data_IF_305591710293
#
_entry.id   IF_305591710293
#
_cell.length_a   1.000
_cell.length_b   1.000
_cell.length_c   1.000
_cell.angle_alpha   90.00
_cell.angle_beta   90.00
_cell.angle_gamma   90.00
#
_symmetry.space_group_name_H-M   'P 1'
#
loop_
_entity.id
_entity.type
_entity.pdbx_description
1 polymer ?
#
# COMPACT_ATOMS: atom_id res chain seq x y z
N UNK A 1 18.78 5.20 -38.99
CA UNK A 1 17.30 5.43 -38.22
C UNK A 1 18.09 5.65 -36.96
N UNK A 2 18.40 7.67 -36.81
CA UNK A 2 18.60 8.33 -35.57
C UNK A 2 17.10 7.72 -34.63
N UNK A 3 17.26 6.93 -33.54
CA UNK A 3 16.49 7.25 -32.43
C UNK A 3 16.38 8.43 -31.58
N UNK A 4 15.05 8.91 -32.20
CA UNK A 4 14.86 10.37 -31.16
C UNK A 4 15.59 9.99 -29.86
N UNK A 5 15.97 10.54 -28.99
CA UNK A 5 16.29 10.81 -27.51
C UNK A 5 14.80 11.04 -27.20
N UNK A 6 14.16 10.55 -26.19
CA UNK A 6 13.41 10.74 -25.77
C UNK A 6 13.44 12.07 -24.88
N UNK A 7 12.37 12.82 -24.80
CA UNK A 7 12.87 14.30 -23.98
C UNK A 7 13.03 13.48 -22.39
N UNK A 8 13.97 14.24 -22.04
CA UNK A 8 14.85 14.37 -20.77
C UNK A 8 12.91 14.70 -19.72
N UNK A 9 12.52 13.63 -19.26
CA UNK A 9 11.30 14.31 -17.77
C UNK A 9 11.44 15.33 -17.21
N UNK A 10 10.86 16.32 -17.42
CA UNK A 10 10.74 17.37 -16.52
C UNK A 10 10.67 17.08 -14.84
N UNK A 11 11.67 18.02 -14.23
CA UNK A 11 11.54 17.86 -12.94
C UNK A 11 10.22 17.30 -12.17
N UNK A 12 8.93 18.40 -12.20
CA UNK A 12 8.18 17.91 -11.59
C UNK A 12 7.40 16.12 -12.26
N UNK A 13 7.82 15.93 -13.59
CA UNK A 13 7.06 14.56 -13.96
C UNK A 13 7.98 14.04 -13.19
N UNK A 14 9.10 13.95 -13.06
CA UNK A 14 10.00 13.15 -11.97
C UNK A 14 9.49 13.18 -10.57
N UNK A 15 8.93 14.07 -10.01
CA UNK A 15 8.52 14.02 -8.77
C UNK A 15 7.28 13.50 -8.30
N UNK A 16 6.22 13.50 -9.27
CA UNK A 16 5.06 12.75 -9.59
C UNK A 16 5.23 11.39 -9.70
N UNK A 17 6.39 10.97 -11.07
CA UNK A 17 6.80 9.43 -10.79
C UNK A 17 7.36 8.50 -9.56
N UNK A 18 7.99 9.59 -8.51
CA UNK A 18 8.87 9.07 -7.32
C UNK A 18 7.24 8.86 -6.59
N UNK A 19 6.71 9.75 -6.61
CA UNK A 19 4.83 9.56 -5.74
C UNK A 19 4.23 7.82 -5.65
N UNK A 20 4.54 7.64 -7.16
CA UNK A 20 3.88 6.55 -7.73
C UNK A 20 2.77 6.71 -7.67
N UNK A 21 1.47 7.60 -8.51
CA UNK A 21 0.28 7.82 -8.29
C UNK A 21 -0.63 6.54 -8.37
N UNK A 22 -0.03 5.55 -9.08
CA UNK A 22 -0.91 4.40 -9.43
C UNK A 22 -1.09 3.46 -8.35
N UNK A 23 -0.43 3.19 -7.26
CA UNK A 23 -0.14 2.92 -5.95
C UNK A 23 -0.73 4.02 -5.03
N UNK A 24 -1.05 4.66 -5.01
CA UNK A 24 -1.35 6.05 -4.34
C UNK A 24 -3.59 5.23 -4.02
N UNK A 25 -3.66 5.58 -5.45
CA UNK A 25 -5.24 4.84 -5.34
C UNK A 25 -5.26 3.02 -4.44
N UNK A 26 -4.17 2.51 -4.76
CA UNK A 26 -4.31 1.18 -3.62
C UNK A 26 -4.09 1.49 -2.11
N UNK A 27 -3.36 2.66 -1.48
CA UNK A 27 -3.70 2.55 0.08
C UNK A 27 -4.92 3.62 0.08
N UNK A 28 -5.15 4.49 -0.89
CA UNK A 28 -6.63 5.23 -0.33
C UNK A 28 -7.78 4.30 -0.55
N UNK A 29 -8.09 3.47 -1.67
CA UNK A 29 -9.47 2.53 -1.53
C UNK A 29 -9.58 2.45 -0.44
N UNK A 30 -9.32 1.80 0.76
CA UNK A 30 -9.78 1.26 2.08
C UNK A 30 -10.16 2.42 2.83
N UNK A 31 -9.27 3.91 2.89
CA UNK A 31 -9.91 4.67 3.62
C UNK A 31 -11.25 5.04 3.02
N UNK A 32 -10.96 5.25 1.64
CA UNK A 32 -12.15 5.99 0.83
C UNK A 32 -13.21 4.88 1.39
N UNK A 33 -13.36 3.71 1.19
CA UNK A 33 -14.38 3.01 1.21
C UNK A 33 -15.14 2.80 2.86
N UNK A 34 -13.94 3.06 3.54
CA UNK A 34 -14.90 3.35 5.01
C UNK A 34 -15.06 4.57 5.21
N UNK A 35 -14.47 6.02 4.56
CA UNK A 35 -15.68 6.96 4.92
C UNK A 35 -16.99 6.94 3.88
N UNK A 36 -16.80 6.56 2.95
CA UNK A 36 -18.21 6.11 1.83
C UNK A 36 -19.44 5.69 2.71
N UNK A 37 -18.89 4.10 3.45
CA UNK A 37 -19.64 3.70 4.33
C UNK A 37 -20.00 3.86 5.64
N UNK A 38 -19.18 4.87 6.42
CA UNK A 38 -19.56 5.61 7.16
C UNK A 38 -20.48 7.01 7.16
N UNK A 39 -20.05 7.60 5.50
CA UNK A 39 -20.99 8.42 5.64
C UNK A 39 -22.41 8.15 5.12
N UNK A 40 -22.71 7.00 4.49
CA UNK A 40 -24.06 6.60 4.52
C UNK A 40 -24.50 6.41 5.56
N UNK A 41 -24.05 5.95 6.53
CA UNK A 41 -24.87 6.34 8.15
C UNK A 41 -25.13 7.19 8.76
N UNK A 42 -25.00 8.24 8.03
CA UNK A 42 -24.98 9.55 8.22
C UNK A 42 -23.77 10.58 8.24
N UNK A 43 -24.31 11.80 8.95
CA UNK A 43 -22.86 12.88 8.82
C UNK A 43 -21.68 12.21 9.51
N UNK A 44 -20.18 12.70 8.89
CA UNK A 44 -19.43 12.60 9.17
C UNK A 44 -18.61 13.61 9.81
N UNK A 45 -17.70 13.78 10.72
CA UNK A 45 -16.83 14.62 11.51
C UNK A 45 -15.70 15.27 9.99
N UNK A 46 -15.78 16.57 9.64
CA UNK A 46 -15.12 16.88 8.48
C UNK A 46 -13.61 16.62 8.69
N UNK A 47 -13.13 17.10 10.17
CA UNK A 47 -11.80 17.36 10.28
C UNK A 47 -11.00 15.60 10.59
N UNK A 48 -11.75 14.99 11.01
CA UNK A 48 -11.59 13.52 10.92
C UNK A 48 -11.48 12.83 9.58
N UNK A 49 -12.17 13.06 8.67
CA UNK A 49 -12.55 12.74 7.49
C UNK A 49 -11.17 13.04 6.66
N UNK A 50 -10.56 14.54 6.44
CA UNK A 50 -9.53 15.40 6.27
C UNK A 50 -8.56 14.73 6.83
N UNK A 51 -8.47 14.70 7.94
CA UNK A 51 -7.22 13.72 8.56
C UNK A 51 -6.71 12.43 8.04
N UNK A 52 -7.74 11.27 7.95
CA UNK A 52 -7.81 10.18 7.10
C UNK A 52 -7.35 9.96 5.79
N UNK A 53 -7.65 11.13 5.16
CA UNK A 53 -7.05 11.30 3.95
C UNK A 53 -5.38 11.40 3.68
N UNK A 54 -5.22 12.52 4.36
CA UNK A 54 -3.94 13.19 4.26
C UNK A 54 -3.09 11.90 5.23
N UNK A 55 -3.42 11.02 5.86
CA UNK A 55 -2.56 9.80 7.07
C UNK A 55 -2.16 9.37 5.37
N UNK A 56 -3.75 8.58 5.02
CA UNK A 56 -3.24 7.52 3.84
C UNK A 56 -2.64 8.29 2.40
N UNK A 57 -2.70 9.47 2.20
CA UNK A 57 -2.03 9.94 0.90
C UNK A 57 -0.17 9.96 1.57
N UNK A 58 -0.22 10.64 2.64
CA UNK A 58 1.17 10.71 3.54
C UNK A 58 1.99 9.22 3.47
N UNK A 59 1.30 8.42 4.35
CA UNK A 59 1.79 6.81 4.10
C UNK A 59 2.17 6.36 3.36
N UNK A 60 1.20 6.26 2.12
CA UNK A 60 1.72 5.52 0.91
C UNK A 60 2.77 6.18 0.22
N UNK A 61 2.82 7.81 -0.08
CA UNK A 61 3.98 8.62 -0.40
C UNK A 61 5.36 8.50 0.68
N UNK A 62 5.44 8.41 1.99
CA UNK A 62 6.01 8.39 2.66
C UNK A 62 6.90 6.63 2.44
N UNK A 63 5.79 5.46 2.12
CA UNK A 63 6.45 4.27 1.82
C UNK A 63 7.05 4.23 0.24
N UNK A 64 6.37 4.93 -0.38
CA UNK A 64 7.29 4.69 -1.67
C UNK A 64 8.52 5.72 -2.04
N UNK A 65 8.43 6.48 -1.39
CA UNK A 65 10.19 7.28 -1.18
C UNK A 65 10.70 6.48 -0.62
N UNK A 66 10.18 5.80 0.68
CA UNK A 66 11.19 5.11 1.52
C UNK A 66 11.91 3.69 0.96
N UNK A 67 10.60 3.29 0.22
CA UNK A 67 11.04 1.94 -0.93
C UNK A 67 12.55 2.26 -2.02
N UNK A 68 12.38 3.26 -2.78
CA UNK A 68 13.07 3.67 -3.47
C UNK A 68 14.59 4.17 -2.77
N UNK A 69 14.43 4.96 -2.19
CA UNK A 69 15.79 5.39 -1.21
C UNK A 69 16.31 4.17 -0.71
N UNK A 70 15.44 3.07 -0.39
CA UNK A 70 16.47 1.59 0.24
C UNK A 70 16.72 0.97 -1.03
N UNK A 71 15.97 0.60 -1.94
CA UNK A 71 16.17 0.26 -3.47
C UNK A 71 17.06 0.76 -4.17
N UNK A 72 17.50 1.72 -4.23
CA UNK A 72 18.98 2.55 -4.42
C UNK A 72 20.15 2.66 -3.58
N UNK A 73 20.19 2.64 -2.31
CA UNK A 73 20.90 2.46 -1.13
C UNK A 73 21.67 0.52 -1.29
N UNK A 74 20.97 -0.22 -1.86
CA UNK A 74 21.10 -1.66 -2.24
C UNK A 74 21.83 -2.51 -3.82
N UNK A 75 21.91 -1.08 -4.28
CA UNK A 75 21.60 -1.26 -5.48
C UNK A 75 21.02 -2.67 -6.61
N UNK A 76 19.82 -2.27 -6.27
CA UNK A 76 19.19 -3.39 -6.56
C UNK A 76 18.03 -2.77 -8.05
N UNK A 77 18.66 -1.45 -8.21
CA UNK A 77 18.11 -1.05 -9.18
C UNK A 77 19.00 -1.61 -10.72
N UNK A 78 18.91 -2.57 -11.35
CA UNK A 78 19.60 -2.63 -12.28
C UNK A 78 18.73 -2.22 -13.91
N UNK A 79 19.42 -1.92 -15.03
CA UNK A 79 18.98 -1.82 -16.44
C UNK A 79 17.91 -3.16 -16.76
N UNK A 80 17.66 -3.81 -16.08
CA UNK A 80 17.41 -5.19 -16.35
C UNK A 80 15.41 -5.18 -16.14
N UNK A 81 15.90 -4.63 -14.76
CA UNK A 81 14.30 -4.06 -14.56
C UNK A 81 13.03 -3.19 -15.09
N UNK A 82 12.44 -4.37 -15.29
CA UNK A 82 11.33 -4.17 -15.85
C UNK A 82 9.87 -3.43 -15.70
N UNK A 83 10.22 -2.67 -14.65
CA UNK A 83 9.17 -2.06 -13.69
C UNK A 83 9.03 -0.25 -13.68
N UNK A 84 7.99 0.75 -13.54
CA UNK A 84 8.38 1.98 -13.59
C UNK A 84 9.83 2.54 -13.44
N UNK A 85 10.10 3.64 -14.23
CA UNK A 85 11.08 4.30 -13.62
C UNK A 85 11.68 5.07 -12.34
N UNK A 86 12.42 4.74 -11.78
CA UNK A 86 13.09 5.00 -10.63
C UNK A 86 14.42 6.45 -10.77
N UNK A 87 13.32 7.26 -10.70
CA UNK A 87 14.49 9.01 -10.70
C UNK A 87 15.49 8.85 -10.19
N UNK A 88 15.54 8.60 -8.46
CA UNK A 88 16.69 8.50 -8.00
C UNK A 88 18.00 7.29 -7.77
N UNK A 89 17.65 6.14 -8.89
CA UNK A 89 18.43 5.49 -9.24
C UNK A 89 19.04 5.72 -10.54
N UNK A 90 18.57 6.48 -11.21
CA UNK A 90 19.39 6.82 -12.54
C UNK A 90 19.87 8.18 -12.06
N UNK A 91 20.14 8.36 -10.99
CA UNK A 91 20.41 10.15 -10.75
C UNK A 91 19.98 11.13 -11.21
N UNK A 92 18.52 11.38 -11.76
CA UNK A 92 17.79 12.27 -12.34
C UNK A 92 17.51 13.30 -10.82
N UNK A 93 17.13 12.50 -9.91
CA UNK A 93 16.49 13.36 -8.30
C UNK A 93 18.30 12.78 -7.17
N UNK A 94 18.68 14.06 -6.28
CA UNK A 94 19.46 13.72 -5.75
C UNK A 94 19.18 13.28 -4.49
N UNK A 95 20.01 12.40 -3.48
CA UNK A 95 19.52 11.47 -2.46
C UNK A 95 19.48 11.98 -1.30
N UNK A 96 19.70 13.56 -1.43
CA UNK A 96 19.20 14.71 -0.32
C UNK A 96 18.38 15.17 -0.56
N UNK A 97 17.77 15.21 -1.56
CA UNK A 97 15.92 15.90 -1.92
C UNK A 97 15.41 14.64 -1.65
N UNK A 98 15.34 13.19 -2.23
CA UNK A 98 14.59 12.82 -1.85
C UNK A 98 14.33 12.07 0.01
N UNK A 99 15.53 12.43 0.47
CA UNK A 99 15.60 12.23 2.50
C UNK A 99 14.76 13.41 2.76
N UNK A 100 14.82 14.30 1.87
CA UNK A 100 14.08 15.57 2.68
C UNK A 100 12.58 15.21 2.41
N UNK A 101 12.47 14.76 1.38
CA UNK A 101 11.03 14.81 1.00
C UNK A 101 10.68 13.19 1.83
N UNK A 102 10.78 12.30 1.61
CA UNK A 102 10.50 11.21 3.29
C UNK A 102 10.42 11.88 4.45
N UNK A 103 11.53 12.77 4.97
CA UNK A 103 10.97 13.44 6.47
C UNK A 103 9.62 14.12 6.50
N UNK A 104 9.67 14.89 5.62
CA UNK A 104 8.26 16.09 5.13
C UNK A 104 7.12 14.72 5.48
N UNK A 105 7.48 13.84 4.29
CA UNK A 105 5.97 13.13 4.21
C UNK A 105 5.73 12.28 5.65
N UNK A 106 7.18 11.69 6.43
CA UNK A 106 7.19 11.49 7.33
C UNK A 106 6.34 12.19 8.97
N UNK A 107 6.86 13.49 8.94
CA UNK A 107 6.44 14.32 9.90
C UNK A 107 4.63 14.69 9.24
N UNK A 108 3.87 15.06 8.27
CA UNK A 108 2.69 14.97 7.85
C UNK A 108 2.05 13.65 8.33
N UNK A 109 2.61 12.70 7.93
CA UNK A 109 2.26 11.54 8.80
C UNK A 109 1.72 11.14 10.51
N UNK A 110 2.96 11.20 10.88
CA UNK A 110 3.05 11.70 12.39
C UNK A 110 1.96 12.56 13.22
N UNK A 111 1.69 13.76 11.93
CA UNK A 111 1.23 15.01 12.97
C UNK A 111 -0.25 14.97 12.69
N UNK A 112 -0.47 14.35 11.30
CA UNK A 112 -1.87 14.09 11.19
C UNK A 112 -2.20 13.14 12.14
N UNK A 113 -1.56 11.81 11.54
CA UNK A 113 -2.05 10.62 12.69
C UNK A 113 -1.76 10.68 13.84
N UNK A 114 -0.81 11.27 14.93
CA UNK A 114 -1.15 11.26 15.98
C UNK A 114 -2.61 12.56 16.45
N UNK A 115 -2.71 13.52 16.08
CA UNK A 115 -4.00 14.33 16.15
C UNK A 115 -5.31 13.23 16.17
N UNK A 116 -5.30 12.42 14.76
CA UNK A 116 -6.64 11.53 14.89
C UNK A 116 -6.78 10.41 16.13
N UNK A 117 -5.13 10.47 16.75
CA UNK A 117 -5.36 9.49 18.20
C UNK A 117 -5.74 10.26 19.20
N UNK A 118 -5.62 11.66 18.79
CA UNK A 118 -5.89 12.71 20.31
C UNK A 118 -7.15 12.74 20.25
N UNK A 119 -7.95 13.18 18.55
CA UNK A 119 -9.27 12.93 19.08
C UNK A 119 -9.98 11.93 18.90
N UNK A 120 -9.81 10.88 18.35
CA UNK A 120 -10.42 9.43 18.55
C UNK A 120 -10.31 8.65 19.69
N UNK A 121 -9.15 8.03 19.47
CA UNK A 121 -8.79 6.80 21.00
C UNK A 121 -7.36 6.62 21.14
N UNK A 122 -6.60 6.45 22.25
CA UNK A 122 -5.32 6.63 22.87
C UNK A 122 -5.01 4.94 22.10
N UNK A 123 -6.06 3.90 21.84
CA UNK A 123 -5.60 2.35 21.78
C UNK A 123 -5.02 2.42 19.77
N UNK A 124 -5.43 3.51 19.31
CA UNK A 124 -4.82 3.73 18.03
C UNK A 124 -3.80 3.86 17.75
N UNK A 125 -3.02 3.97 19.01
CA UNK A 125 -1.47 4.06 18.91
C UNK A 125 -0.98 2.61 18.81
N UNK A 126 -1.73 1.58 19.59
CA UNK A 126 -1.09 0.58 19.19
C UNK A 126 -1.46 -0.07 17.74
N UNK A 127 -2.18 0.33 16.86
CA UNK A 127 -2.30 0.61 15.85
C UNK A 127 -1.67 0.84 15.34
N UNK A 128 -1.15 1.94 15.16
CA UNK A 128 0.25 2.63 14.24
C UNK A 128 1.35 1.83 14.45
N UNK A 129 1.74 1.16 15.88
CA UNK A 129 2.48 0.53 16.42
C UNK A 129 2.59 -1.26 15.77
N UNK A 130 1.36 -1.67 15.17
CA UNK A 130 1.83 -2.61 14.82
C UNK A 130 1.74 -2.49 13.63
N UNK A 131 1.08 -1.18 12.78
CA UNK A 131 1.21 -0.98 10.92
C UNK A 131 2.52 -0.63 11.00
N UNK A 132 3.67 -0.16 11.94
CA UNK A 132 5.16 -0.17 11.90
C UNK A 132 6.48 -1.69 11.88
N UNK A 133 5.91 -1.84 12.81
CA UNK A 133 6.14 -3.96 12.66
C UNK A 133 5.57 -4.30 11.78
N UNK A 134 4.50 -4.31 11.17
CA UNK A 134 4.14 -5.11 10.24
C UNK A 134 5.13 -4.58 8.48
N UNK A 135 5.07 -3.19 8.34
CA UNK A 135 6.20 -2.71 7.61
C UNK A 135 7.58 -3.57 7.67
N UNK A 136 8.44 -3.55 8.70
CA UNK A 136 9.77 -4.44 9.06
C UNK A 136 9.48 -5.57 8.93
N UNK A 137 7.94 -6.43 9.22
CA UNK A 137 8.40 -7.99 9.62
C UNK A 137 8.02 -8.11 7.70
N UNK A 138 7.35 -7.43 7.27
CA UNK A 138 6.88 -7.50 5.43
C UNK A 138 8.16 -8.18 4.51
N UNK A 139 9.93 -6.93 4.79
CA UNK A 139 10.64 -7.09 3.84
C UNK A 139 11.66 -7.49 4.50
N UNK A 140 11.84 -7.10 6.15
CA UNK A 140 12.77 -7.30 6.92
C UNK A 140 13.07 -7.99 8.41
N UNK A 141 13.71 -8.32 8.86
CA UNK A 141 14.33 -8.96 10.52
C UNK A 141 14.42 -10.00 9.92
N UNK A 142 14.58 -10.98 10.95
CA UNK A 142 15.25 -12.53 10.98
C UNK A 142 14.12 -13.32 10.39
N UNK A 143 12.80 -12.78 10.23
CA UNK A 143 11.44 -13.53 9.09
C UNK A 143 10.89 -12.61 8.47
N UNK A 144 11.25 -12.27 6.99
CA UNK A 144 10.83 -11.10 5.99
C UNK A 144 9.47 -12.73 5.55
N UNK A 145 8.27 -11.80 5.96
CA UNK A 145 6.71 -12.39 5.69
C UNK A 145 6.59 -12.68 4.42
N UNK A 146 7.27 -11.59 2.86
CA UNK A 146 7.04 -11.75 1.85
C UNK A 146 8.25 -12.73 1.29
N UNK A 147 9.14 -13.04 2.30
CA UNK A 147 10.35 -14.28 1.60
C UNK A 147 9.42 -15.80 2.14
N UNK A 148 8.54 -15.81 3.16
CA UNK A 148 8.21 -16.79 3.61
C UNK A 148 6.04 -17.22 3.26
N UNK A 149 5.90 -16.30 1.90
CA UNK A 149 4.44 -17.04 1.57
C UNK A 149 3.43 -16.22 2.08
N UNK A 150 3.78 -15.24 3.32
CA UNK A 150 3.02 -14.63 4.16
C UNK A 150 2.50 -13.10 2.96
N UNK A 151 3.01 -12.86 2.24
CA UNK A 151 2.76 -11.58 1.25
C UNK A 151 1.34 -11.61 1.31
N UNK A 152 0.66 -12.35 0.91
CA UNK A 152 -0.99 -12.18 0.25
C UNK A 152 -1.81 -12.12 1.88
N UNK A 153 -1.84 -12.56 2.64
CA UNK A 153 -1.81 -12.34 4.17
C UNK A 153 -1.69 -11.00 4.73
N UNK A 154 -0.03 -10.83 4.43
CA UNK A 154 0.12 -9.15 5.19
C UNK A 154 -1.10 -8.18 4.19
N UNK A 155 -1.18 -8.31 2.81
CA UNK A 155 -1.65 -6.96 2.10
C UNK A 155 -2.95 -6.96 2.72
N UNK A 156 -3.68 -8.43 2.88
CA UNK A 156 -5.38 -8.18 3.17
C UNK A 156 -5.49 -7.63 4.52
N UNK A 157 -4.30 -7.41 5.37
CA UNK A 157 -4.57 -6.86 6.78
C UNK A 157 -4.31 -6.25 6.51
N UNK A 158 -3.20 -5.56 5.74
CA UNK A 158 -2.13 -3.88 6.17
C UNK A 158 -2.85 -3.36 4.89
N UNK A 159 -3.25 -3.98 3.96
CA UNK A 159 -4.20 -2.82 2.97
C UNK A 159 -5.81 -2.92 2.66
N UNK A 160 -6.15 -4.17 3.45
CA UNK A 160 -7.71 -4.16 3.81
C UNK A 160 -7.89 -3.91 5.27
N UNK A 161 -8.05 -4.74 6.40
CA UNK A 161 -8.48 -4.39 7.62
C UNK A 161 -8.21 -3.76 8.16
N UNK A 162 -6.97 -3.45 8.18
CA UNK A 162 -6.41 -2.30 9.10
C UNK A 162 -7.15 -1.02 9.09
N UNK A 163 -6.10 -0.49 7.62
CA UNK A 163 -6.76 1.02 7.48
C UNK A 163 -8.49 1.00 7.09
N UNK A 164 -9.30 -0.01 6.84
CA UNK A 164 -10.66 0.53 6.61
C UNK A 164 -11.11 0.12 8.42
N UNK A 165 -11.28 -0.30 8.77
CA UNK A 165 -11.69 -0.97 10.16
C UNK A 165 -11.34 0.50 11.15
N UNK A 166 -9.60 0.36 10.91
CA UNK A 166 -9.97 1.84 11.45
C UNK A 166 -10.45 3.57 11.32
N UNK A 167 -10.34 3.42 10.01
CA UNK A 167 -10.77 4.65 9.24
C UNK A 167 -12.64 4.92 9.85
N UNK A 168 -13.21 3.34 9.66
CA UNK A 168 -14.39 3.52 10.11
C UNK A 168 -14.31 3.76 11.67
N UNK A 169 -13.62 2.97 12.65
CA UNK A 169 -13.83 3.29 14.02
C UNK A 169 -13.69 4.67 14.02
N UNK A 170 -12.71 5.56 13.86
CA UNK A 170 -12.46 7.37 13.96
C UNK A 170 -13.50 8.07 13.87
N UNK A 171 -14.06 7.71 12.82
CA UNK A 171 -15.54 8.38 12.20
C UNK A 171 -16.88 7.86 13.23
N UNK A 172 -16.75 6.43 13.37
CA UNK A 172 -17.92 5.86 13.81
C UNK A 172 -18.32 5.43 15.38
N UNK A 173 -16.86 5.27 15.93
CA UNK A 173 -16.65 4.95 17.44
C UNK A 173 -16.65 3.17 17.30
N UNK A 174 -17.20 2.17 16.77
CA UNK A 174 -17.53 0.96 16.79
C UNK A 174 -17.13 0.20 15.61
N UNK A 175 -16.53 -1.04 15.76
CA UNK A 175 -16.09 -2.22 14.68
C UNK A 175 -16.79 -3.18 14.33
N UNK A 176 -18.00 -3.84 15.37
CA UNK A 176 -18.39 -5.04 15.56
C UNK A 176 -20.00 -4.32 14.08
N UNK A 177 -19.60 -4.48 12.93
CA UNK A 177 -20.36 -4.49 11.74
C UNK A 177 -20.14 -5.22 10.44
N UNK A 178 -20.78 -6.27 10.32
CA UNK A 178 -20.68 -7.32 9.06
C UNK A 178 -20.69 -6.62 8.00
N UNK A 179 -21.01 -5.76 7.48
CA UNK A 179 -21.05 -4.61 6.15
C UNK A 179 -19.35 -4.15 6.15
N UNK A 180 -18.92 -3.89 7.46
CA UNK A 180 -17.55 -3.29 7.68
C UNK A 180 -16.61 -4.30 7.34
N UNK A 181 -16.90 -5.47 8.03
CA UNK A 181 -15.82 -6.48 7.54
C UNK A 181 -16.29 -7.10 6.01
N UNK A 182 -16.91 -6.91 5.95
CA UNK A 182 -17.51 -7.29 4.32
C UNK A 182 -16.19 -6.60 3.01
N UNK A 183 -16.70 -5.38 3.54
CA UNK A 183 -16.06 -4.35 2.47
C UNK A 183 -14.37 -4.58 2.80
N UNK A 184 -14.39 -4.33 4.01
CA UNK A 184 -12.54 -4.12 4.45
C UNK A 184 -11.75 -5.42 3.94
N UNK A 185 -12.53 -6.69 3.69
CA UNK A 185 -12.25 -8.04 3.34
C UNK A 185 -11.85 -7.87 1.58
N UNK A 186 -13.18 -7.24 0.99
CA UNK A 186 -13.22 -7.49 -0.48
C UNK A 186 -11.83 -6.20 -1.05
N UNK A 187 -12.02 -5.51 -0.27
CA UNK A 187 -10.68 -3.98 -0.70
C UNK A 187 -9.77 -4.70 -0.70
N UNK A 188 -9.20 -5.91 0.28
CA UNK A 188 -8.04 -6.55 0.91
C UNK A 188 -7.82 -7.26 0.06
N UNK A 189 -8.58 -8.33 -0.56
CA UNK A 189 -8.54 -9.01 -1.83
C UNK A 189 -8.08 -8.44 -2.86
N UNK A 190 -8.64 -7.25 -3.53
CA UNK A 190 -8.47 -6.64 -4.49
C UNK A 190 -6.78 -6.17 -4.51
N UNK A 191 -6.56 -5.60 -3.41
CA UNK A 191 -5.05 -5.44 -3.23
C UNK A 191 -4.09 -6.89 -2.95
N UNK A 192 -4.43 -7.99 -2.93
CA UNK A 192 -4.01 -9.04 -3.06
C UNK A 192 -3.44 -9.28 -4.70
N UNK A 193 -4.85 -9.05 -5.07
CA UNK A 193 -4.54 -9.26 -6.77
C UNK A 193 -3.76 -8.51 -7.50
N UNK A 194 -3.38 -7.26 -6.34
CA UNK A 194 -2.21 -6.36 -7.49
C UNK A 194 -1.16 -6.81 -7.50
N UNK A 195 -1.02 -7.65 -5.25
CA UNK A 195 0.19 -8.44 -5.58
C UNK A 195 0.51 -9.83 -5.96
N UNK A 196 -0.32 -10.67 -6.49
CA UNK A 196 -0.41 -11.17 -7.44
C UNK A 196 0.59 -11.27 -8.53
N UNK A 197 -0.10 -10.64 -9.29
CA UNK A 197 0.17 -9.77 -10.73
C UNK A 197 2.01 -9.56 -10.79
N UNK A 198 2.19 -8.74 -9.74
CA UNK A 198 3.26 -8.50 -9.57
C UNK A 198 4.47 -10.15 -9.21
N UNK A 199 3.71 -10.74 -8.28
CA UNK A 199 4.50 -12.24 -7.96
C UNK A 199 4.69 -13.06 -9.13
N UNK A 200 3.35 -12.77 -9.76
CA UNK A 200 3.31 -13.61 -11.35
C UNK A 200 4.60 -13.28 -12.29
N UNK A 201 4.61 -11.91 -12.24
CA UNK A 201 5.79 -11.51 -13.47
C UNK A 201 7.07 -11.88 -13.53
N UNK A 202 7.26 -11.57 -11.75
CA UNK A 202 8.61 -11.38 -11.06
C UNK A 202 8.62 -12.93 -10.47
N UNK A 203 8.16 -14.25 -10.82
CA UNK A 203 8.66 -15.56 -10.06
C UNK A 203 9.84 -16.11 -10.59
N UNK A 204 10.39 -15.67 -11.64
CA UNK A 204 11.48 -16.03 -11.97
C UNK A 204 12.90 -15.73 -11.26
N UNK A 205 12.72 -14.62 -11.13
CA UNK A 205 13.60 -13.31 -10.41
C UNK A 205 13.37 -13.75 -8.74
N UNK A 206 12.42 -13.71 -8.40
CA UNK A 206 11.88 -14.15 -6.72
C UNK A 206 12.24 -15.40 -6.71
N UNK A 207 12.62 -16.60 -6.87
CA UNK A 207 12.89 -17.79 -7.34
C UNK A 207 14.23 -17.65 -6.95
N UNK A 208 14.79 -16.67 -7.91
CA UNK A 208 16.68 -16.60 -8.27
C UNK A 208 17.13 -16.03 -6.56
N UNK A 209 16.32 -15.13 -6.11
CA UNK A 209 16.30 -13.88 -4.90
C UNK A 209 16.49 -14.65 -3.33
N UNK A 210 15.78 -16.47 -3.59
CA UNK A 210 15.23 -17.38 -2.74
C UNK A 210 14.00 -16.73 -1.97
N UNK A 211 13.29 -15.83 -2.53
CA UNK A 211 12.00 -15.63 -1.81
C UNK A 211 10.97 -16.64 -2.44
N UNK A 212 10.00 -17.26 -1.13
CA UNK A 212 9.23 -18.39 -1.50
C UNK A 212 7.67 -17.64 -1.54
N UNK A 213 7.67 -16.66 -1.86
CA UNK A 213 6.19 -16.38 -2.36
C UNK A 213 5.16 -17.53 -2.94
N UNK A 214 4.20 -16.97 -2.59
CA UNK A 214 2.91 -18.12 -2.86
C UNK A 214 2.90 -18.64 -3.98
N UNK A 215 2.97 -17.56 -5.31
CA UNK A 215 3.47 -18.47 -6.17
C UNK A 215 4.78 -18.64 -6.68
N UNK A 216 5.49 -18.41 -6.14
CA UNK A 216 6.76 -19.56 -6.08
C UNK A 216 6.66 -20.92 -5.70
N UNK A 217 5.85 -21.01 -4.72
CA UNK A 217 5.67 -22.16 -3.82
C UNK A 217 4.93 -23.06 -5.02
N UNK A 218 3.84 -22.32 -4.94
CA UNK A 218 2.82 -23.23 -6.15
C UNK A 218 3.33 -23.54 -7.28
N UNK A 219 3.85 -22.73 -8.03
CA UNK A 219 4.04 -22.66 -9.91
C UNK A 219 3.19 -21.57 -10.06
N UNK A 220 3.96 -21.55 -11.20
CA UNK A 220 3.56 -20.11 -12.01
C UNK A 220 1.67 -20.29 -12.19
N UNK A 221 1.20 -21.63 -12.66
CA UNK A 221 -0.06 -21.62 -13.17
C UNK A 221 -1.26 -21.54 -12.40
N UNK A 222 -0.56 -20.92 -10.81
CA UNK A 222 -1.35 -20.94 -9.54
C UNK A 222 -1.20 -19.50 -9.48
N UNK A 223 -0.88 -18.50 -10.34
CA UNK A 223 -1.74 -17.08 -9.99
C UNK A 223 -2.87 -16.93 -10.83
N UNK A 224 -3.37 -17.51 -11.70
CA UNK A 224 -4.50 -16.79 -13.21
C UNK A 224 -5.43 -17.39 -11.79
N UNK A 225 -5.43 -18.37 -11.01
CA UNK A 225 -6.26 -19.30 -10.01
C UNK A 225 -6.61 -18.28 -9.02
N UNK A 226 -5.54 -18.04 -8.55
CA UNK A 226 -5.66 -17.35 -7.41
C UNK A 226 -6.26 -15.69 -7.83
N UNK A 227 -5.74 -15.18 -8.84
CA UNK A 227 -6.34 -14.01 -9.19
C UNK A 227 -7.74 -13.98 -9.34
N UNK A 228 -8.10 -14.87 -9.70
CA UNK A 228 -9.48 -14.99 -10.33
C UNK A 228 -10.18 -15.05 -9.23
N UNK A 229 -10.30 -16.23 -7.96
CA UNK A 229 -10.91 -16.46 -6.64
C UNK A 229 -10.86 -15.28 -5.67
N UNK A 230 -9.60 -14.54 -5.62
CA UNK A 230 -9.72 -13.01 -4.93
C UNK A 230 -10.54 -12.23 -5.55
N UNK A 231 -10.82 -12.13 -6.72
CA UNK A 231 -11.56 -11.16 -7.50
C UNK A 231 -13.02 -11.68 -7.43
N UNK A 232 -13.33 -13.22 -7.55
CA UNK A 232 -15.01 -13.29 -7.22
C UNK A 232 -15.24 -13.52 -5.68
N UNK A 233 -14.49 -13.86 -4.54
CA UNK A 233 -14.47 -13.42 -3.37
C UNK A 233 -15.04 -11.87 -3.30
N UNK A 234 -14.04 -10.90 -3.55
CA UNK A 234 -14.20 -9.63 -3.39
C UNK A 234 -15.65 -9.13 -4.18
N UNK A 235 -15.85 -9.85 -5.40
CA UNK A 235 -17.21 -9.12 -6.16
C UNK A 235 -18.59 -9.38 -5.02
N UNK A 236 -18.49 -11.01 -4.81
CA UNK A 236 -19.59 -11.47 -3.78
C UNK A 236 -19.73 -10.99 -2.40
N UNK A 237 -18.32 -10.71 -1.92
CA UNK A 237 -18.53 -9.65 -0.36
C UNK A 237 -19.11 -8.54 -0.59
N UNK A 238 -19.39 -7.90 -1.46
CA UNK A 238 -19.98 -6.42 -1.85
C UNK A 238 -21.17 -6.94 -2.01
N UNK A 239 -21.76 -8.01 -3.10
CA UNK A 239 -22.76 -8.18 -3.45
C UNK A 239 -23.80 -7.70 -2.64
N UNK A 240 -23.93 -8.41 -1.08
CA UNK A 240 -25.23 -7.81 -0.61
C UNK A 240 -25.14 -6.96 -0.07
N UNK A 241 -23.94 -5.63 -0.17
CA UNK A 241 -24.20 -4.40 -0.07
C UNK A 241 -24.94 -3.70 -0.83
N UNK A 242 -25.08 -4.44 -2.28
CA UNK A 242 -25.68 -3.41 -3.36
C UNK A 242 -27.37 -4.16 -3.54
N UNK A 243 -27.21 -5.48 -2.90
CA UNK A 243 -28.79 -5.79 -2.93
C UNK A 243 -29.73 -5.44 -2.13
#
# INVERSE_FOLDING_TARGET
>A
MQQSASPTPSKLSLWIGLTRPKTLFSGLSSVLGAIFYAASLGAIDVLRTLLLLVVAVAAQIASNIANDLIDHRKGADTDERKGPLRPLSRGLISEREVRLALYLSLAVLLTSGLSLIALSSWWLLLVGLAVVLGVFAYSGGPYPLSYHGWGDAAVLVFFGWVPTVTSFYILRGYVLDQTLWQLATAIGLSSVNILVVNNYRDVAEDSKAGKRTLIVRMGQDFAPRLYLTCGLLSMGLLYPIYS
#
